data_IF_515451964307
#
_entry.id   IF_515451964307
#
_cell.length_a   1.000
_cell.length_b   1.000
_cell.length_c   1.000
_cell.angle_alpha   90.00
_cell.angle_beta   90.00
_cell.angle_gamma   90.00
#
_symmetry.space_group_name_H-M   'P 1'
#
loop_
_entity.id
_entity.type
_entity.pdbx_description
1 polymer ?
#
# COMPACT_ATOMS: atom_id res chain seq x y z
N UNK A 1 6.95 5.25 13.20
CA UNK A 1 6.97 5.49 11.89
C UNK A 1 6.31 4.47 11.26
N UNK A 2 5.13 4.56 9.99
CA UNK A 2 5.56 3.35 9.06
C UNK A 2 5.77 4.02 7.91
N UNK A 3 6.41 3.62 6.62
CA UNK A 3 6.67 4.02 5.23
C UNK A 3 6.85 2.76 4.38
N UNK A 4 5.79 2.99 3.10
CA UNK A 4 5.38 2.33 2.38
C UNK A 4 5.52 3.18 0.71
N UNK A 5 5.80 2.74 -0.31
CA UNK A 5 5.92 3.55 -1.25
C UNK A 5 4.63 3.79 -2.03
N UNK A 6 3.30 2.51 -2.33
CA UNK A 6 2.80 2.92 -2.20
C UNK A 6 1.81 2.26 -1.33
N UNK A 7 0.16 3.23 -1.62
CA UNK A 7 -0.62 2.70 -0.31
C UNK A 7 -2.21 2.69 -0.62
N UNK A 8 -2.87 2.39 -0.57
CA UNK A 8 -4.45 2.75 -0.75
C UNK A 8 -5.41 3.40 0.41
N UNK A 9 -6.26 3.87 -0.17
CA UNK A 9 -7.10 4.42 0.64
C UNK A 9 -7.73 3.58 2.16
N UNK A 10 -8.21 1.64 1.50
CA UNK A 10 -8.81 1.58 1.96
C UNK A 10 -8.09 0.82 3.13
N UNK A 11 -6.79 0.73 3.15
CA UNK A 11 -5.74 0.26 3.68
C UNK A 11 -5.36 1.17 4.84
N UNK A 12 -5.30 2.40 4.26
CA UNK A 12 -4.67 3.25 5.31
C UNK A 12 -5.53 3.65 6.42
N UNK A 13 -6.85 3.78 5.74
CA UNK A 13 -8.17 3.88 6.44
C UNK A 13 -8.30 2.75 8.20
N UNK A 14 -7.99 1.68 7.80
CA UNK A 14 -7.52 0.33 8.24
C UNK A 14 -6.45 0.71 9.30
N UNK A 15 -5.63 0.63 8.84
CA UNK A 15 -4.12 1.10 9.62
C UNK A 15 -4.27 1.97 10.50
N UNK A 16 -4.92 3.88 10.08
CA UNK A 16 -4.72 4.91 10.92
C UNK A 16 -5.83 4.28 11.87
N UNK A 17 -6.96 3.45 12.01
CA UNK A 17 -7.94 3.20 12.82
C UNK A 17 -7.46 1.70 14.02
N UNK A 18 -6.18 1.46 13.78
CA UNK A 18 -5.72 0.43 14.11
C UNK A 18 -4.55 0.77 14.95
N UNK A 19 -4.00 1.97 14.19
CA UNK A 19 -2.58 2.43 15.14
C UNK A 19 -2.96 4.06 14.77
N UNK A 20 -3.70 4.78 15.40
CA UNK A 20 -3.60 6.10 15.16
C UNK A 20 -2.43 6.98 15.63
N UNK A 21 -1.57 6.74 16.14
CA UNK A 21 -0.59 7.33 16.86
C UNK A 21 0.89 7.20 16.31
N UNK A 22 0.71 6.42 15.20
CA UNK A 22 1.75 5.79 13.99
C UNK A 22 2.00 6.78 13.14
N UNK A 23 2.69 7.86 12.84
CA UNK A 23 2.79 8.60 11.21
C UNK A 23 3.26 7.54 10.23
N UNK A 24 2.28 7.43 8.89
CA UNK A 24 2.70 7.08 7.95
C UNK A 24 3.44 7.67 6.58
N UNK A 25 4.23 8.06 6.23
CA UNK A 25 4.84 8.38 4.90
C UNK A 25 4.81 7.23 3.65
N UNK A 26 4.12 7.74 2.75
CA UNK A 26 4.15 7.15 1.58
C UNK A 26 4.59 7.80 0.42
N UNK A 27 5.10 7.70 -0.52
CA UNK A 27 5.29 8.49 -1.80
C UNK A 27 3.78 8.36 -2.43
N UNK A 28 3.31 7.48 -2.64
CA UNK A 28 1.94 7.40 -3.64
C UNK A 28 0.58 6.82 -2.50
N UNK A 29 -0.32 7.82 -2.61
CA UNK A 29 -1.89 6.94 -2.27
C UNK A 29 -2.62 7.10 -3.38
N UNK A 30 -2.50 6.11 -3.99
CA UNK A 30 -3.14 5.42 -5.40
C UNK A 30 -4.53 5.34 -5.27
N UNK A 31 -5.33 4.99 -6.28
CA UNK A 31 -6.87 5.53 -5.75
C UNK A 31 -7.62 4.19 -5.12
N UNK A 32 -7.35 3.08 -5.22
CA UNK A 32 -8.32 2.00 -5.00
C UNK A 32 -7.53 0.64 -4.28
N UNK A 33 -8.22 -0.51 -4.00
CA UNK A 33 -8.11 -1.95 -4.22
C UNK A 33 -8.99 -2.52 -4.86
N UNK A 34 -8.33 -2.97 -5.68
CA UNK A 34 -9.18 -4.09 -6.66
C UNK A 34 -9.39 -5.40 -5.80
N UNK A 35 -10.71 -6.28 -6.79
CA UNK A 35 -10.91 -7.72 -6.10
C UNK A 35 -10.17 -8.88 -5.62
N UNK A 36 -8.62 -9.09 -6.21
CA UNK A 36 -7.52 -9.16 -5.59
C UNK A 36 -6.78 -8.43 -4.91
N UNK A 37 -6.86 -7.38 -4.27
CA UNK A 37 -5.99 -7.05 -3.19
C UNK A 37 -4.91 -5.92 -3.44
N UNK A 38 -4.95 -5.98 -5.03
CA UNK A 38 -4.11 -5.15 -5.63
C UNK A 38 -4.35 -3.80 -5.58
N UNK A 39 -3.41 -2.46 -5.26
CA UNK A 39 -3.59 -1.52 -5.24
C UNK A 39 -3.40 -1.09 -6.76
N UNK A 40 -4.45 -0.17 -7.29
CA UNK A 40 -4.67 0.25 -8.71
C UNK A 40 -4.44 2.31 -8.76
N UNK A 41 -3.71 2.44 -9.88
CA UNK A 41 -2.79 1.42 -10.63
C UNK A 41 -1.94 0.91 -9.72
N UNK A 42 -1.18 0.95 -9.39
CA UNK A 42 -0.44 0.31 -7.96
C UNK A 42 0.82 -0.33 -9.33
N UNK A 43 2.01 -1.08 -8.31
CA UNK A 43 3.31 -1.23 -8.80
C UNK A 43 2.62 -3.01 -9.00
N UNK A 44 2.06 -3.38 -9.49
CA UNK A 44 1.79 -4.99 -9.45
C UNK A 44 2.17 -5.73 -8.04
N UNK A 45 3.01 -6.86 -8.42
CA UNK A 45 3.43 -7.82 -7.32
C UNK A 45 4.88 -6.93 -6.92
N UNK A 46 5.09 -6.51 -5.78
CA UNK A 46 6.16 -5.70 -5.62
C UNK A 46 7.28 -6.71 -5.27
N UNK A 47 7.28 -7.97 -5.04
CA UNK A 47 8.26 -8.90 -4.72
C UNK A 47 8.73 -9.29 -5.88
N UNK A 48 7.42 -9.40 -6.97
CA UNK A 48 8.63 -10.32 -8.01
C UNK A 48 9.20 -9.50 -8.79
N UNK A 49 8.57 -8.06 -8.91
CA UNK A 49 9.11 -6.67 -9.37
C UNK A 49 10.58 -6.58 -9.00
N UNK A 50 10.85 -6.93 -7.46
CA UNK A 50 12.51 -6.44 -6.94
C UNK A 50 13.14 -8.25 -7.22
N UNK A 51 12.72 -9.38 -6.85
CA UNK A 51 13.47 -9.89 -6.88
C UNK A 51 13.57 -10.71 -8.19
N UNK A 52 13.01 -10.46 -9.35
CA UNK A 52 12.88 -11.17 -10.90
C UNK A 52 12.13 -12.63 -10.76
N UNK A 53 11.20 -12.90 -10.11
CA UNK A 53 10.86 -13.87 -9.67
C UNK A 53 9.59 -14.48 -9.90
N UNK A 54 9.06 -15.98 -10.79
CA UNK A 54 7.97 -16.30 -10.91
C UNK A 54 8.30 -17.76 -10.92
#
# INVERSE_FOLDING_TARGET
SFMALVTAPEGMRVFAKAHPDIPVYTASLDSHLNKNAYIVPGLGDAGDRLYGTK
#
